data_IF_507540956321
#
_entry.id   IF_507540956321
#
_cell.length_a   1.000
_cell.length_b   1.000
_cell.length_c   1.000
_cell.angle_alpha   90.00
_cell.angle_beta   90.00
_cell.angle_gamma   90.00
#
_symmetry.space_group_name_H-M   'P 1'
#
loop_
_entity.id
_entity.type
_entity.pdbx_description
1 polymer ?
#
# COMPACT_ATOMS: atom_id res chain seq x y z
N UNK A 1 -33.56 -15.06 -3.00
CA UNK A 1 -32.19 -14.93 -3.85
C UNK A 1 -31.25 -14.70 -2.71
N UNK A 2 -29.81 -15.27 -2.97
CA UNK A 2 -28.48 -14.96 -2.07
C UNK A 2 -28.10 -13.73 -2.46
N UNK A 3 -27.91 -12.95 -1.66
CA UNK A 3 -27.13 -11.44 -2.25
C UNK A 3 -25.51 -11.44 -2.65
N UNK A 4 -25.15 -11.30 -3.61
CA UNK A 4 -24.01 -11.36 -3.80
C UNK A 4 -22.80 -10.58 -2.80
N UNK A 5 -21.63 -11.05 -2.55
CA UNK A 5 -20.87 -10.18 -1.97
C UNK A 5 -19.78 -9.56 -2.44
N UNK A 6 -19.66 -7.65 -1.80
CA UNK A 6 -18.52 -6.68 -2.83
C UNK A 6 -18.02 -6.10 -1.47
N UNK A 7 -16.48 -6.53 -1.54
CA UNK A 7 -15.54 -6.20 -0.92
C UNK A 7 -14.90 -4.88 -1.21
N UNK A 8 -15.17 -3.95 -0.20
CA UNK A 8 -14.52 -2.41 -0.77
C UNK A 8 -13.20 -2.66 0.18
N UNK A 9 -12.37 -2.28 -0.73
CA UNK A 9 -10.83 -1.87 -0.12
C UNK A 9 -10.62 -0.80 -0.14
N UNK A 10 -10.53 -0.27 0.95
CA UNK A 10 -10.24 0.68 1.37
C UNK A 10 -8.67 1.38 1.99
N UNK A 11 -7.56 1.34 1.39
CA UNK A 11 -6.34 1.28 2.08
C UNK A 11 -5.77 2.77 2.68
N UNK A 12 -6.54 3.36 2.61
CA UNK A 12 -5.85 4.79 2.46
C UNK A 12 -7.10 6.42 2.85
N UNK A 13 -6.46 7.39 3.73
CA UNK A 13 -7.49 8.21 4.11
C UNK A 13 -8.44 8.78 3.58
N UNK A 14 -9.34 9.69 4.38
CA UNK A 14 -10.19 10.80 3.61
C UNK A 14 -11.03 10.91 2.28
N UNK A 15 -10.03 11.39 1.33
CA UNK A 15 -10.40 11.33 -0.24
C UNK A 15 -11.82 10.39 -0.71
N UNK A 16 -11.21 9.13 0.01
CA UNK A 16 -11.71 7.86 -0.80
C UNK A 16 -12.92 7.76 0.03
N UNK A 17 -13.45 8.13 1.49
CA UNK A 17 -14.98 8.41 2.29
C UNK A 17 -16.45 8.56 1.64
N UNK A 18 -15.58 10.08 0.86
CA UNK A 18 -16.87 10.37 0.23
C UNK A 18 -17.38 9.33 -0.40
N UNK A 19 -16.57 8.46 -1.15
CA UNK A 19 -17.75 7.82 -1.93
C UNK A 19 -18.11 6.87 -1.73
N UNK A 20 -18.05 5.92 -0.33
CA UNK A 20 -19.01 5.37 0.52
C UNK A 20 -20.49 5.95 0.55
N UNK A 21 -20.25 7.17 0.75
CA UNK A 21 -21.72 8.10 1.02
C UNK A 21 -22.40 8.32 -0.58
N UNK A 22 -22.18 8.05 -1.88
CA UNK A 22 -22.44 7.63 -2.46
C UNK A 22 -23.59 7.03 -3.07
N UNK A 23 -24.77 7.12 -3.51
CA UNK A 23 -25.76 6.46 -4.10
C UNK A 23 -25.52 5.05 -4.74
N UNK A 24 -24.03 4.99 -4.95
CA UNK A 24 -24.04 3.86 -5.55
C UNK A 24 -23.84 2.54 -4.27
N UNK A 25 -23.46 2.99 -3.18
CA UNK A 25 -23.83 1.74 -2.34
C UNK A 25 -24.66 2.18 -1.33
N UNK A 26 -25.35 3.10 -1.00
CA UNK A 26 -26.31 3.53 0.05
C UNK A 26 -27.67 3.07 -0.43
N UNK A 27 -28.22 2.49 -1.68
CA UNK A 27 -29.01 1.84 -2.49
C UNK A 27 -28.94 0.67 -2.91
N UNK A 28 -27.57 -0.07 -2.74
CA UNK A 28 -27.52 -1.46 -3.34
C UNK A 28 -28.41 -2.52 -2.06
N UNK A 29 -28.63 -4.08 -3.45
CA UNK A 29 -29.06 -4.77 -2.30
C UNK A 29 -27.63 -6.15 -2.02
N UNK A 30 -26.97 -5.82 -2.45
CA UNK A 30 -26.07 -6.36 -1.69
C UNK A 30 -25.38 -6.77 -0.87
N UNK A 31 -24.68 -7.51 -0.26
CA UNK A 31 -23.76 -7.37 0.63
C UNK A 31 -22.33 -6.66 0.76
N UNK A 32 -22.26 -5.79 1.23
CA UNK A 32 -20.76 -4.79 1.33
C UNK A 32 -20.35 -5.21 2.94
N UNK A 33 -18.65 -5.50 2.29
CA UNK A 33 -18.20 -6.11 3.11
C UNK A 33 -16.73 -4.85 3.22
N UNK A 34 -16.58 -4.10 4.35
CA UNK A 34 -15.52 -3.07 4.01
C UNK A 34 -14.15 -3.27 4.46
N UNK A 35 -13.22 -3.67 3.79
CA UNK A 35 -11.45 -3.60 4.36
C UNK A 35 -10.98 -2.71 4.38
N UNK A 36 -10.84 -1.93 5.62
CA UNK A 36 -10.04 -0.42 5.27
C UNK A 36 -9.18 -0.30 6.87
N UNK A 37 -8.32 0.95 6.90
CA UNK A 37 -7.74 1.12 8.32
C UNK A 37 -8.54 2.89 8.60
N UNK A 38 -9.42 2.90 8.58
CA UNK A 38 -10.21 3.55 9.27
C UNK A 38 -10.28 3.65 10.70
N UNK A 39 -10.47 4.93 11.41
CA UNK A 39 -10.71 5.14 12.77
C UNK A 39 -12.20 4.32 13.09
N UNK A 40 -12.47 4.21 14.21
CA UNK A 40 -13.69 3.73 15.28
C UNK A 40 -14.75 4.63 14.66
N UNK A 41 -14.80 6.34 14.91
CA UNK A 41 -15.46 6.94 14.56
C UNK A 41 -16.04 7.29 13.14
N UNK A 42 -15.02 7.34 12.52
CA UNK A 42 -15.42 7.16 11.18
C UNK A 42 -16.86 5.77 10.37
N UNK A 43 -15.93 4.79 10.86
CA UNK A 43 -16.46 3.44 10.96
C UNK A 43 -18.45 3.60 10.97
N UNK A 44 -18.18 4.09 12.41
CA UNK A 44 -19.74 4.11 13.36
C UNK A 44 -20.35 5.69 12.11
N UNK A 45 -19.70 6.30 11.56
CA UNK A 45 -20.30 7.41 10.76
C UNK A 45 -20.74 7.12 9.44
N UNK A 46 -19.85 6.23 9.07
CA UNK A 46 -20.40 5.32 7.71
C UNK A 46 -21.17 4.42 7.56
N UNK A 47 -21.13 3.78 8.55
CA UNK A 47 -22.73 2.40 9.28
C UNK A 47 -24.00 3.48 9.22
N UNK A 48 -24.37 4.83 9.66
CA UNK A 48 -25.12 5.47 9.52
C UNK A 48 -26.08 5.66 8.70
N UNK A 49 -24.90 5.74 7.24
CA UNK A 49 -25.37 6.09 5.81
C UNK A 49 -25.42 4.96 5.18
N UNK A 50 -24.76 4.36 4.98
CA UNK A 50 -24.55 2.72 4.50
C UNK A 50 -24.50 1.46 4.77
N UNK A 51 -25.66 0.48 4.15
CA UNK A 51 -25.64 -1.06 4.93
C UNK A 51 -24.16 -1.54 4.60
N UNK A 52 -23.39 -1.43 5.86
CA UNK A 52 -22.15 -2.31 5.47
C UNK A 52 -22.45 -3.72 7.12
N UNK A 53 -22.33 -4.77 5.82
CA UNK A 53 -21.84 -6.12 7.15
C UNK A 53 -22.02 -6.49 7.67
N UNK A 54 -20.49 -6.28 7.36
CA UNK A 54 -19.35 -6.32 7.88
C UNK A 54 -18.39 -5.64 7.80
N UNK A 55 -16.92 -5.72 8.66
CA UNK A 55 -15.29 -4.69 8.78
C UNK A 55 -14.38 -6.32 8.89
N UNK A 56 -13.39 -5.53 8.23
CA UNK A 56 -12.23 -5.79 7.85
C UNK A 56 -10.84 -5.14 8.51
N UNK A 57 -10.79 -5.10 9.07
CA UNK A 57 -9.49 -3.91 9.80
C UNK A 57 -8.18 -4.35 9.07
N UNK A 58 -7.29 -3.56 8.22
CA UNK A 58 -6.02 -3.95 7.72
C UNK A 58 -4.94 -3.68 8.86
N UNK A 59 -4.24 -5.15 8.93
CA UNK A 59 -3.76 -5.08 10.32
C UNK A 59 -2.15 -4.76 9.91
N UNK A 60 -1.74 -4.40 11.03
CA UNK A 60 -0.22 -3.30 11.26
C UNK A 60 0.30 -4.06 10.54
N UNK A 61 0.95 -3.33 9.46
CA UNK A 61 2.43 -3.68 8.84
C UNK A 61 3.52 -3.50 9.76
N UNK A 62 4.07 -4.68 10.16
CA UNK A 62 5.74 -4.58 10.93
C UNK A 62 6.40 -4.70 10.04
N UNK A 63 7.24 -4.32 9.73
CA UNK A 63 8.95 -4.61 8.46
C UNK A 63 9.93 -5.14 9.55
N UNK A 64 10.61 -6.26 9.83
CA UNK A 64 12.14 -6.53 10.28
C UNK A 64 13.07 -5.50 9.60
N UNK A 65 13.94 -5.50 10.16
CA UNK A 65 15.21 -5.41 9.38
C UNK A 65 15.71 -6.01 8.07
N UNK A 66 15.58 -7.08 7.82
CA UNK A 66 15.82 -8.50 7.28
C UNK A 66 14.58 -8.23 5.92
N UNK A 67 13.13 -7.71 6.28
CA UNK A 67 12.39 -7.79 4.88
C UNK A 67 13.03 -6.32 4.40
N UNK A 68 12.82 -5.50 5.47
CA UNK A 68 12.84 -4.14 4.81
C UNK A 68 14.47 -4.32 3.80
N UNK A 69 15.76 -4.74 4.04
CA UNK A 69 16.88 -5.16 3.34
C UNK A 69 16.38 -5.76 1.90
N UNK A 70 15.80 -6.67 2.16
CA UNK A 70 15.56 -7.82 0.81
C UNK A 70 14.91 -6.75 -0.47
N UNK A 71 13.55 -5.86 0.53
CA UNK A 71 12.58 -5.21 -0.58
C UNK A 71 13.90 -3.75 -0.72
N UNK A 72 14.47 -3.18 -0.41
CA UNK A 72 15.51 -2.54 -1.15
C UNK A 72 16.45 -2.97 -1.92
N UNK A 73 16.67 -4.33 -1.22
CA UNK A 73 17.59 -4.52 -2.60
C UNK A 73 17.18 -4.97 -4.07
N UNK A 74 15.62 -5.52 -3.89
CA UNK A 74 14.81 -5.61 -4.97
C UNK A 74 14.36 -4.26 -5.73
N UNK A 75 14.04 -3.51 -5.22
CA UNK A 75 13.75 -2.59 -5.55
C UNK A 75 14.97 -2.08 -6.66
N UNK A 76 15.90 -2.32 -6.24
CA UNK A 76 17.28 -1.25 -6.75
C UNK A 76 18.16 -2.74 -7.98
N UNK A 77 17.76 -3.66 -7.72
CA UNK A 77 18.27 -4.90 -8.56
C UNK A 77 17.01 -4.90 -9.81
N UNK A 78 15.86 -4.58 -9.86
CA UNK A 78 14.90 -4.16 -10.79
C UNK A 78 15.36 -2.91 -10.92
N UNK A 79 15.75 -1.89 -10.82
CA UNK A 79 16.24 -0.46 -12.03
C UNK A 79 17.74 -0.88 -12.50
N UNK A 80 18.45 -1.70 -12.17
CA UNK A 80 19.76 -2.00 -12.37
C UNK A 80 18.98 -3.41 -13.62
N UNK A 81 17.97 -3.50 -13.62
CA UNK A 81 17.94 -4.73 -15.12
C UNK A 81 16.57 -4.20 -15.84
N UNK A 82 16.32 -3.12 -15.23
CA UNK A 82 15.41 -2.62 -15.91
C UNK A 82 15.70 -1.00 -17.15
N UNK A 83 16.87 -0.31 -16.44
CA UNK A 83 18.24 0.32 -17.37
C UNK A 83 18.66 -0.79 -18.15
N UNK A 84 19.14 -1.98 -18.06
CA UNK A 84 19.84 -2.75 -19.10
C UNK A 84 18.97 -3.02 -20.10
N UNK A 85 17.28 -3.25 -19.66
CA UNK A 85 16.76 -3.55 -20.92
C UNK A 85 16.35 -2.52 -21.79
N UNK A 86 16.05 -1.15 -21.44
CA UNK A 86 15.54 -0.06 -21.87
C UNK A 86 16.51 1.15 -22.20
N UNK A 87 17.65 1.17 -21.50
CA UNK A 87 18.89 1.97 -21.96
C UNK A 87 18.32 3.33 -21.69
N UNK A 88 17.53 3.17 -20.38
CA UNK A 88 17.31 4.54 -19.85
C UNK A 88 17.86 5.25 -18.47
N UNK A 89 18.76 5.63 -18.88
CA UNK A 89 19.91 6.36 -17.49
C UNK A 89 18.98 7.14 -16.67
N UNK A 90 17.42 7.95 -17.00
CA UNK A 90 17.08 8.09 -15.75
C UNK A 90 16.61 7.33 -14.78
N UNK A 91 16.39 5.99 -14.70
CA UNK A 91 16.04 5.23 -14.05
C UNK A 91 16.75 5.06 -12.95
N UNK A 92 17.87 4.95 -12.99
CA UNK A 92 18.84 4.88 -12.04
C UNK A 92 18.99 5.91 -10.65
N UNK A 93 18.65 7.24 -11.30
CA UNK A 93 17.88 8.68 -10.54
C UNK A 93 17.29 8.84 -9.76
N UNK A 94 15.98 7.51 -10.07
CA UNK A 94 14.82 7.55 -9.55
C UNK A 94 15.27 6.63 -7.88
N UNK A 95 16.32 6.54 -7.76
CA UNK A 95 17.29 6.01 -6.31
C UNK A 95 18.08 6.76 -6.00
N UNK A 96 17.11 8.14 -4.92
CA UNK A 96 17.91 8.75 -4.42
C UNK A 96 17.69 8.90 -3.06
N UNK A 97 18.79 8.12 -2.19
CA UNK A 97 18.71 7.80 -0.79
C UNK A 97 19.73 8.95 -0.33
N UNK A 98 19.10 10.09 0.05
CA UNK A 98 20.33 10.67 1.36
C UNK A 98 19.79 10.58 2.71
N UNK A 99 20.68 9.54 3.29
CA UNK A 99 20.67 9.29 4.57
C UNK A 99 21.50 10.12 5.68
N UNK A 100 21.18 10.38 6.84
CA UNK A 100 22.02 11.16 7.49
C UNK A 100 22.57 10.41 8.79
N UNK A 101 21.99 9.23 8.90
CA UNK A 101 22.32 8.75 10.20
C UNK A 101 23.52 7.48 9.07
N UNK A 102 24.75 7.62 10.28
CA UNK A 102 25.29 6.55 9.39
C UNK A 102 25.39 5.18 9.67
N UNK A 103 24.36 4.48 10.40
CA UNK A 103 24.22 2.86 10.23
C UNK A 103 22.79 3.04 9.03
N UNK A 104 22.30 3.74 8.80
CA UNK A 104 21.79 3.81 7.92
C UNK A 104 21.99 4.08 6.21
N UNK A 105 23.20 4.78 6.10
CA UNK A 105 24.04 5.00 5.00
C UNK A 105 24.54 3.47 5.44
N UNK A 106 25.08 3.12 5.73
CA UNK A 106 25.67 1.20 5.86
C UNK A 106 24.75 0.74 5.39
N UNK A 107 23.52 0.38 6.16
CA UNK A 107 22.43 0.13 5.13
C UNK A 107 21.71 0.13 3.70
N UNK A 108 22.25 1.36 3.17
CA UNK A 108 21.85 1.30 2.17
C UNK A 108 23.34 1.24 1.42
N UNK A 109 24.59 1.38 1.53
CA UNK A 109 25.40 0.87 0.72
C UNK A 109 25.98 0.00 0.35
N UNK A 110 25.66 -1.08 1.73
CA UNK A 110 25.52 -2.38 0.76
C UNK A 110 24.49 -2.97 0.09
N UNK A 111 23.04 -2.08 -0.03
CA UNK A 111 22.16 -2.46 -1.06
C UNK A 111 22.74 -2.45 -2.51
N UNK A 112 23.69 -1.06 -2.48
CA UNK A 112 24.01 -0.30 -3.58
C UNK A 112 25.30 -1.16 -4.23
N UNK A 113 26.07 -1.80 -3.22
CA UNK A 113 26.82 -2.42 -3.53
C UNK A 113 26.12 -4.05 -4.16
N UNK A 114 25.54 -4.26 -3.76
CA UNK A 114 24.95 -5.77 -3.82
C UNK A 114 23.87 -5.63 -5.04
N UNK A 115 23.01 -4.82 -5.41
CA UNK A 115 21.99 -5.20 -6.42
C UNK A 115 22.46 -5.05 -7.75
N UNK A 116 23.68 -4.33 -8.16
CA UNK A 116 24.20 -4.38 -9.71
C UNK A 116 24.26 -5.87 -10.24
N UNK A 117 24.39 -7.16 -8.69
CA UNK A 117 25.19 -8.42 -9.40
C UNK A 117 23.94 -9.44 -9.31
N UNK A 118 22.33 -8.75 -9.55
CA UNK A 118 20.98 -9.76 -9.24
C UNK A 118 19.91 -8.69 -10.48
#
# INVERSE_FOLDING_TARGET
MKKNKILLFFPDGVGIRNYLYSDTFINTNEELILFHNFDPETIIAIKKNVAIESEIVIPDYKESVKEKFLRELICLSRLYSNYEKTKNSTLLSNWNWNQNRISKKIFYKTIECIAPFF
#
